data_IF_215625316712
#
_entry.id   IF_215625316712
#
_cell.length_a   1.000
_cell.length_b   1.000
_cell.length_c   1.000
_cell.angle_alpha   90.00
_cell.angle_beta   90.00
_cell.angle_gamma   90.00
#
_symmetry.space_group_name_H-M   'P 1'
#
loop_
_entity.id
_entity.type
_entity.pdbx_description
1 polymer ?
#
# COMPACT_ATOMS: atom_id res chain seq x y z
N UNK A 1 6.03 3.03 2.38
CA UNK A 1 5.54 2.04 1.22
C UNK A 1 5.23 0.54 1.80
N UNK A 2 4.39 -0.25 1.78
CA UNK A 2 4.43 -1.36 2.86
C UNK A 2 4.39 -2.39 1.79
N UNK A 3 5.11 -3.54 1.73
CA UNK A 3 5.06 -4.69 0.68
C UNK A 3 6.58 -5.51 0.77
N UNK A 4 6.21 -6.43 0.73
CA UNK A 4 7.18 -7.95 0.56
C UNK A 4 8.23 -7.36 -0.07
N UNK A 5 9.38 -7.00 0.84
CA UNK A 5 10.75 -6.99 0.40
C UNK A 5 11.50 -8.13 -0.53
N UNK A 6 11.12 -8.93 -0.38
CA UNK A 6 11.94 -10.02 -0.67
C UNK A 6 11.46 -10.49 -2.36
N UNK A 7 10.21 -9.95 -2.53
CA UNK A 7 9.81 -10.48 -3.99
C UNK A 7 10.26 -9.15 -4.89
N UNK A 8 10.24 -8.25 -4.30
CA UNK A 8 10.78 -6.65 -4.96
C UNK A 8 12.80 -6.82 -5.39
N UNK A 9 13.16 -7.40 -4.52
CA UNK A 9 14.66 -7.55 -4.48
C UNK A 9 14.32 -9.21 -5.20
N UNK A 10 14.10 -9.72 -5.45
CA UNK A 10 14.00 -11.20 -6.14
C UNK A 10 13.71 -10.86 -7.79
N UNK A 11 12.78 -9.77 -8.52
CA UNK A 11 12.28 -9.12 -9.40
C UNK A 11 13.89 -8.32 -9.69
N UNK A 12 14.70 -8.05 -9.49
CA UNK A 12 15.83 -7.20 -9.75
C UNK A 12 15.31 -5.69 -10.17
N UNK A 13 14.27 -5.12 -9.18
CA UNK A 13 13.62 -3.95 -9.30
C UNK A 13 14.78 -3.28 -8.01
N UNK A 14 15.75 -2.20 -8.44
CA UNK A 14 16.55 -1.38 -7.48
C UNK A 14 15.39 -0.91 -6.57
N UNK A 15 15.68 -1.08 -5.46
CA UNK A 15 14.89 -0.33 -4.34
C UNK A 15 15.96 0.95 -4.39
N UNK A 16 15.60 1.99 -5.15
CA UNK A 16 16.67 3.31 -5.22
C UNK A 16 16.19 3.97 -3.65
N UNK A 17 16.84 3.97 -2.81
CA UNK A 17 16.82 4.70 -1.25
C UNK A 17 16.23 5.92 -1.51
N UNK A 18 14.73 6.50 -2.10
CA UNK A 18 14.13 7.67 -1.39
C UNK A 18 14.98 8.04 -0.24
N UNK A 19 15.08 9.33 0.04
CA UNK A 19 15.24 10.05 0.93
C UNK A 19 14.25 10.11 1.83
N UNK A 20 12.89 10.04 1.82
CA UNK A 20 11.88 10.00 2.79
C UNK A 20 10.92 9.07 2.32
N UNK A 21 11.06 7.79 2.14
CA UNK A 21 10.26 6.27 1.39
C UNK A 21 11.29 5.34 2.54
N UNK A 22 9.96 5.11 3.72
CA UNK A 22 10.45 3.71 4.19
C UNK A 22 9.56 2.54 3.88
N UNK A 23 10.12 1.27 3.86
CA UNK A 23 9.87 -0.19 3.26
C UNK A 23 9.75 -0.38 4.68
N UNK A 24 8.15 -1.12 5.27
CA UNK A 24 7.44 -1.97 6.00
C UNK A 24 6.94 -3.08 5.81
N UNK A 25 7.40 -3.93 6.50
CA UNK A 25 6.20 -5.37 6.53
C UNK A 25 4.87 -4.81 6.94
N UNK A 26 3.76 -5.57 6.47
CA UNK A 26 2.14 -4.90 7.05
C UNK A 26 2.07 -5.50 8.58
N UNK A 27 2.93 -6.91 8.29
CA UNK A 27 2.56 -6.69 10.58
C UNK A 27 3.77 -6.25 11.08
N UNK A 28 4.39 -5.40 10.95
CA UNK A 28 4.89 -4.52 11.70
C UNK A 28 4.48 -3.21 11.91
N UNK A 29 3.08 -3.20 11.07
CA UNK A 29 2.61 -2.06 11.32
C UNK A 29 1.86 -1.82 12.61
N UNK A 30 2.32 -0.67 13.31
CA UNK A 30 1.37 -0.51 14.95
C UNK A 30 1.71 1.29 14.58
N UNK A 31 0.52 1.78 16.04
CA UNK A 31 0.70 2.98 16.14
C UNK A 31 1.42 3.93 16.51
N UNK A 32 2.68 2.58 17.06
CA UNK A 32 3.69 3.44 17.65
C UNK A 32 4.90 4.19 16.17
N UNK A 33 5.09 2.93 15.33
CA UNK A 33 5.34 3.12 13.85
C UNK A 33 5.03 4.78 13.37
N UNK A 34 3.59 4.67 13.31
CA UNK A 34 2.65 5.27 12.50
C UNK A 34 3.10 6.82 13.31
N UNK A 35 2.99 6.96 14.25
CA UNK A 35 3.58 8.11 15.10
C UNK A 35 4.86 8.93 14.75
N UNK A 36 5.61 7.78 14.87
CA UNK A 36 7.43 8.17 14.48
C UNK A 36 8.02 8.34 13.20
N UNK A 37 7.23 8.03 12.72
CA UNK A 37 7.15 7.91 10.73
C UNK A 37 6.60 9.31 10.52
N UNK A 38 5.37 9.59 10.99
CA UNK A 38 4.21 10.44 10.59
C UNK A 38 4.09 10.84 9.32
N UNK A 39 3.64 9.26 8.36
CA UNK A 39 3.83 8.95 7.18
C UNK A 39 2.65 9.96 6.69
N UNK A 40 2.94 10.92 5.34
CA UNK A 40 1.64 11.94 4.70
C UNK A 40 0.97 10.57 3.79
N UNK A 41 2.19 9.57 3.35
CA UNK A 41 1.39 8.52 2.21
C UNK A 41 1.64 7.30 2.24
N UNK A 42 0.83 6.27 2.58
CA UNK A 42 1.34 4.83 2.12
C UNK A 42 0.64 4.58 1.48
N UNK A 43 1.91 3.54 0.55
CA UNK A 43 2.10 2.99 -0.62
C UNK A 43 1.65 1.71 -0.25
N UNK A 44 1.02 0.59 -0.78
CA UNK A 44 0.80 -1.24 -0.91
C UNK A 44 0.59 -1.58 -1.98
N UNK A 45 1.29 -3.41 -2.15
CA UNK A 45 0.44 -3.82 -3.49
C UNK A 45 -0.99 -3.79 -3.79
N UNK A 46 -2.06 -3.98 -4.00
CA UNK A 46 -3.02 -4.52 -4.18
C UNK A 46 -2.83 -5.98 -3.24
N UNK A 47 -2.30 -6.53 -3.82
CA UNK A 47 -2.25 -8.58 -3.46
C UNK A 47 -1.10 -8.87 -2.90
N UNK A 48 -0.31 -9.24 -1.67
CA UNK A 48 0.65 -9.59 -1.11
C UNK A 48 0.44 -11.24 -0.92
N UNK A 49 1.34 -12.36 -1.05
CA UNK A 49 1.07 -13.89 -0.67
C UNK A 49 0.87 -13.53 0.74
N UNK A 50 0.90 -12.74 1.96
CA UNK A 50 -0.32 -13.30 2.72
C UNK A 50 -0.73 -11.68 3.47
N UNK A 51 -0.79 -10.57 2.54
CA UNK A 51 -2.26 -9.86 2.84
C UNK A 51 -3.25 -9.11 1.76
N UNK A 52 -4.13 -9.33 1.83
CA UNK A 52 -4.77 -8.11 0.63
C UNK A 52 -4.77 -6.67 0.86
N UNK A 53 -5.08 -5.83 0.06
CA UNK A 53 -5.18 -4.02 0.53
C UNK A 53 -6.73 -3.66 1.12
N UNK A 54 -7.33 -4.56 2.06
CA UNK A 54 -8.42 -4.52 2.55
C UNK A 54 -8.17 -4.95 4.16
N UNK A 55 -7.37 -6.03 4.30
CA UNK A 55 -6.78 -6.43 5.37
C UNK A 55 -5.97 -4.94 6.40
N UNK A 56 -5.22 -4.33 4.94
CA UNK A 56 -4.40 -2.90 5.66
C UNK A 56 -5.22 -1.95 5.70
N UNK A 57 -6.19 -1.57 4.52
CA UNK A 57 -6.70 -0.43 5.02
C UNK A 57 -7.35 -0.47 6.51
N UNK A 58 -7.79 -1.81 6.50
CA UNK A 58 -8.85 -2.16 7.98
C UNK A 58 -7.75 -1.72 9.30
N UNK A 59 -5.95 -2.36 9.08
CA UNK A 59 -5.37 -2.20 10.17
C UNK A 59 -5.13 -0.62 10.39
N UNK A 60 -5.29 0.39 8.89
CA UNK A 60 -4.80 1.62 9.18
C UNK A 60 -6.05 2.43 9.98
N UNK A 61 -7.02 2.38 9.73
CA UNK A 61 -8.35 2.87 10.57
C UNK A 61 -8.62 2.32 11.73
N UNK A 62 -8.14 1.01 11.81
CA UNK A 62 -8.07 1.13 13.48
C UNK A 62 -6.84 1.28 13.94
N UNK A 63 -5.86 2.00 13.22
CA UNK A 63 -4.51 2.68 14.28
C UNK A 63 -5.32 3.76 13.92
N UNK A 64 -6.30 4.35 13.89
CA UNK A 64 -6.43 6.08 13.63
C UNK A 64 -5.28 6.66 12.78
N UNK A 65 -5.02 6.25 11.51
CA UNK A 65 -4.15 6.71 10.51
C UNK A 65 -5.24 7.71 9.52
N UNK A 66 -4.60 9.12 9.48
CA UNK A 66 -5.38 9.57 8.66
C UNK A 66 -4.84 10.49 7.48
N UNK A 67 -3.68 10.01 7.08
CA UNK A 67 -2.95 10.35 5.99
C UNK A 67 -3.65 9.45 4.54
N UNK A 68 -2.84 9.53 3.52
CA UNK A 68 -3.04 9.17 2.40
C UNK A 68 -3.16 7.85 1.99
N UNK A 69 -3.61 7.16 1.36
CA UNK A 69 -3.36 5.28 1.31
C UNK A 69 -3.97 4.78 0.27
N UNK A 70 -2.80 4.83 -0.92
CA UNK A 70 -3.00 4.12 -2.00
C UNK A 70 -2.20 3.00 -2.53
N UNK A 71 -2.96 1.76 -2.96
CA UNK A 71 -2.67 0.69 -3.65
C UNK A 71 -2.41 0.79 -4.93
N UNK A 72 -1.19 -0.26 -5.67
CA UNK A 72 -0.50 -0.65 -6.61
C UNK A 72 -1.06 -1.49 -7.15
N UNK A 73 -0.96 -1.59 -8.33
CA UNK A 73 -1.74 -2.26 -9.36
C UNK A 73 -0.87 -2.44 -10.90
N UNK A 74 -0.67 -3.52 -11.26
CA UNK A 74 -0.11 -3.75 -12.35
C UNK A 74 -1.47 -4.23 -13.63
N UNK A 75 -2.00 -5.17 -13.20
CA UNK A 75 -3.14 -5.42 -13.68
C UNK A 75 -4.36 -5.47 -13.36
N UNK A 76 -5.64 -4.61 -13.37
CA UNK A 76 -6.45 -4.39 -12.16
C UNK A 76 -7.86 -5.02 -12.70
N UNK A 77 -8.51 -6.22 -12.59
CA UNK A 77 -9.67 -6.24 -13.28
C UNK A 77 -11.00 -5.81 -11.79
N UNK A 78 -11.71 -4.80 -12.60
CA UNK A 78 -12.76 -4.49 -12.29
C UNK A 78 -12.44 -3.44 -10.92
N UNK A 79 -11.57 -2.52 -11.13
CA UNK A 79 -11.10 -1.10 -10.10
C UNK A 79 -12.33 -0.96 -9.29
N UNK A 80 -12.96 -0.29 -10.10
CA UNK A 80 -14.40 -0.01 -9.42
C UNK A 80 -14.98 -1.11 -8.25
N UNK A 81 -15.44 -2.56 -8.11
CA UNK A 81 -15.45 -2.86 -7.16
C UNK A 81 -14.39 -3.11 -6.25
N UNK A 82 -13.15 -2.82 -6.67
CA UNK A 82 -12.36 -3.18 -4.96
C UNK A 82 -12.46 -1.59 -4.72
N UNK A 83 -11.88 -0.70 -5.48
CA UNK A 83 -13.06 0.90 -4.42
C UNK A 83 -14.04 0.70 -3.65
N UNK A 84 -15.07 -0.14 -3.77
CA UNK A 84 -16.51 -0.10 -3.50
C UNK A 84 -16.08 -0.57 -2.25
N UNK A 85 -15.28 -2.05 -2.04
CA UNK A 85 -15.39 -2.95 -1.09
C UNK A 85 -14.30 -2.31 0.26
N UNK A 86 -13.39 -1.45 -0.17
CA UNK A 86 -12.75 -0.87 0.43
C UNK A 86 -12.61 0.54 0.97
N UNK A 87 -13.86 1.00 -0.06
CA UNK A 87 -14.77 2.41 0.60
C UNK A 87 -15.43 2.04 1.74
N UNK A 88 -16.17 0.84 1.70
CA UNK A 88 -17.27 0.33 2.46
C UNK A 88 -16.68 -0.31 3.80
N UNK A 89 -15.38 -0.87 3.86
CA UNK A 89 -14.78 -1.39 5.09
C UNK A 89 -13.85 -0.42 5.63
N UNK A 90 -13.36 0.53 4.84
CA UNK A 90 -12.64 1.32 5.65
C UNK A 90 -12.77 2.84 5.85
N UNK A 91 -14.07 3.37 6.26
CA UNK A 91 -14.87 4.27 5.86
C UNK A 91 -13.40 5.51 6.78
N UNK A 92 -13.39 6.60 5.88
CA UNK A 92 -12.75 8.18 6.36
C UNK A 92 -11.78 7.52 6.04
N UNK A 93 -10.94 6.93 5.67
CA UNK A 93 -9.86 6.55 4.91
C UNK A 93 -9.94 7.11 3.44
N UNK A 94 -8.69 7.74 3.47
CA UNK A 94 -8.57 8.68 2.20
C UNK A 94 -7.48 7.59 1.39
N UNK A 95 -8.58 6.28 0.20
CA UNK A 95 -8.26 5.63 -0.45
C UNK A 95 -8.36 5.49 -1.93
N UNK A 96 -7.16 5.35 -2.59
CA UNK A 96 -7.50 5.22 -4.21
C UNK A 96 -6.04 4.10 -4.96
N UNK A 97 -6.42 4.33 -6.29
CA UNK A 97 -5.32 3.02 -6.43
C UNK A 97 -4.82 3.59 -8.00
N UNK A 98 -3.52 3.08 -7.59
CA UNK A 98 -2.49 3.91 -8.63
C UNK A 98 -2.06 2.55 -9.92
N UNK A 99 -2.78 2.75 -10.96
CA UNK A 99 -2.54 1.86 -12.21
C UNK A 99 -1.09 1.82 -12.64
N UNK A 100 -0.17 1.23 -12.96
CA UNK A 100 1.42 1.13 -13.58
C UNK A 100 1.30 0.77 -14.57
N UNK A 101 1.33 2.37 -15.24
CA UNK A 101 1.62 2.02 -16.51
C UNK A 101 2.49 0.67 -17.34
N UNK A 102 2.19 -0.30 -18.15
CA UNK A 102 3.19 -1.10 -18.59
C UNK A 102 4.50 -0.64 -18.98
N UNK A 103 5.86 -1.32 -18.56
CA UNK A 103 6.86 -1.32 -18.59
C UNK A 103 7.41 -0.58 -19.86
N UNK A 104 7.87 0.43 -20.13
CA UNK A 104 8.20 0.81 -21.45
C UNK A 104 9.04 -0.53 -22.29
N UNK A 105 8.54 -0.62 -23.41
CA UNK A 105 9.14 -1.59 -23.48
C UNK A 105 10.27 -0.74 -25.11
N UNK A 106 11.19 -0.69 -24.96
CA UNK A 106 12.24 0.01 -25.72
C UNK A 106 12.76 -1.33 -26.69
#
# INVERSE_FOLDING_TARGET
MIGNLSRWSAEGRSVVPFENVQFIDPSRLTAELLDAVNPDLILSPLWGDAFDVIDVAQQLVGLGYQGRYRAISENMPDVAMILKEVRTQAEGLDFDLLSLPPPCQK
#
